data_IF_072293191735
#
_entry.id   IF_072293191735
#
_cell.length_a   1.000
_cell.length_b   1.000
_cell.length_c   1.000
_cell.angle_alpha   90.00
_cell.angle_beta   90.00
_cell.angle_gamma   90.00
#
_symmetry.space_group_name_H-M   'P 1'
#
loop_
_entity.id
_entity.type
_entity.pdbx_description
1 polymer ?
#
# COMPACT_ATOMS: atom_id res chain seq x y z
N UNK A 1 1.79 6.70 -29.16
CA UNK A 1 2.83 6.34 -29.17
C UNK A 1 2.78 4.84 -29.14
N UNK A 2 3.55 3.77 -30.10
CA UNK A 2 2.93 2.13 -29.94
C UNK A 2 3.91 1.72 -28.54
N UNK A 3 3.58 0.78 -27.95
CA UNK A 3 4.21 0.32 -26.70
C UNK A 3 5.37 -0.27 -27.62
N UNK A 4 6.46 -0.11 -26.94
CA UNK A 4 7.92 -0.53 -26.70
C UNK A 4 7.58 -2.07 -26.12
N UNK A 5 7.60 -3.07 -27.75
CA UNK A 5 7.58 -4.70 -27.24
C UNK A 5 8.80 -5.39 -26.89
N UNK A 6 9.70 -4.39 -26.96
CA UNK A 6 11.01 -4.94 -26.52
C UNK A 6 11.89 -4.16 -25.38
N UNK A 7 11.16 -3.81 -24.70
CA UNK A 7 11.50 -3.79 -23.36
C UNK A 7 10.33 -3.68 -22.30
N UNK A 8 10.87 -4.71 -21.53
CA UNK A 8 9.88 -5.31 -20.39
C UNK A 8 10.59 -5.22 -18.98
N UNK A 9 10.16 -4.49 -17.98
CA UNK A 9 10.61 -4.63 -16.38
C UNK A 9 10.33 -5.95 -15.79
N UNK A 10 11.15 -6.81 -15.22
CA UNK A 10 11.11 -7.52 -14.36
C UNK A 10 11.10 -7.03 -12.79
N UNK A 11 9.94 -7.57 -11.76
CA UNK A 11 9.76 -6.73 -10.58
C UNK A 11 9.58 -7.77 -9.72
N UNK A 12 10.29 -7.54 -8.40
CA UNK A 12 11.42 -9.45 -8.50
C UNK A 12 10.27 -8.48 -6.66
N UNK A 13 9.75 -9.93 -6.35
CA UNK A 13 8.78 -9.43 -5.08
C UNK A 13 7.58 -9.27 -5.65
N UNK A 14 6.62 -9.67 -5.05
CA UNK A 14 4.92 -9.82 -5.00
C UNK A 14 4.54 -8.76 -4.18
N UNK A 15 5.33 -8.53 -3.22
CA UNK A 15 4.84 -7.82 -1.81
C UNK A 15 3.81 -6.49 -1.87
N UNK A 16 3.70 -5.54 -0.89
CA UNK A 16 2.96 -4.05 -1.35
C UNK A 16 4.10 -2.89 -2.21
N UNK A 17 5.24 -2.92 -2.44
CA UNK A 17 6.09 -2.12 -3.01
C UNK A 17 6.18 -2.68 -4.58
N UNK A 18 5.91 -4.03 -4.97
CA UNK A 18 6.11 -4.58 -6.26
C UNK A 18 4.88 -4.34 -6.73
N UNK A 19 3.61 -4.81 -6.10
CA UNK A 19 2.68 -4.68 -6.74
C UNK A 19 1.96 -3.16 -6.81
N UNK A 20 2.58 -2.45 -5.77
CA UNK A 20 2.50 -0.71 -6.46
C UNK A 20 3.14 -0.33 -7.72
N UNK A 21 4.02 -0.99 -7.85
CA UNK A 21 5.06 -0.87 -8.99
C UNK A 21 4.66 -1.42 -9.84
N UNK A 22 4.07 -2.40 -9.99
CA UNK A 22 3.15 -3.12 -11.42
C UNK A 22 2.07 -2.23 -11.26
N UNK A 23 1.04 -1.22 -10.85
CA UNK A 23 0.20 -0.73 -11.47
C UNK A 23 0.60 0.62 -12.05
N UNK A 24 1.28 1.17 -11.40
CA UNK A 24 2.14 2.20 -12.10
C UNK A 24 2.79 1.75 -13.55
N UNK A 25 3.49 0.91 -13.78
CA UNK A 25 4.01 -0.20 -14.96
C UNK A 25 2.63 -0.17 -15.97
N UNK A 26 1.80 -0.57 -15.40
CA UNK A 26 0.69 -0.46 -16.07
C UNK A 26 -0.32 0.44 -16.92
N UNK A 27 -0.19 1.58 -15.60
CA UNK A 27 -1.19 3.04 -16.27
C UNK A 27 0.43 3.66 -17.32
N UNK A 28 1.82 3.11 -16.99
CA UNK A 28 2.42 3.79 -18.32
C UNK A 28 2.42 2.75 -19.21
N UNK A 29 1.69 2.20 -19.50
CA UNK A 29 1.66 0.74 -20.70
C UNK A 29 2.98 0.22 -20.43
N UNK A 30 3.81 -0.10 -19.52
CA UNK A 30 5.30 -0.46 -19.83
C UNK A 30 4.92 -2.38 -19.36
N UNK A 31 5.03 -3.04 -20.33
CA UNK A 31 5.10 -4.78 -20.05
C UNK A 31 6.42 -5.02 -19.25
N UNK A 32 5.52 -5.53 -18.05
CA UNK A 32 6.33 -6.10 -16.86
C UNK A 32 5.89 -8.11 -16.35
N UNK A 33 7.28 -8.09 -15.84
CA UNK A 33 6.91 -9.56 -14.97
C UNK A 33 7.05 -9.64 -13.56
N UNK A 34 6.05 -9.91 -12.91
CA UNK A 34 6.56 -9.81 -11.01
C UNK A 34 6.92 -11.34 -10.79
N UNK A 35 7.94 -11.29 -10.15
CA UNK A 35 8.70 -13.06 -9.85
C UNK A 35 8.59 -12.86 -8.12
N UNK A 36 7.87 -13.87 -7.68
CA UNK A 36 7.53 -14.15 -6.52
C UNK A 36 7.33 -15.67 -6.11
N UNK A 37 8.75 -15.25 -4.75
CA UNK A 37 8.98 -17.03 -4.47
C UNK A 37 7.84 -17.44 -3.62
N UNK A 38 6.53 -17.28 -3.14
CA UNK A 38 5.62 -17.14 -2.31
C UNK A 38 4.72 -17.85 -3.20
N UNK A 39 4.01 -19.05 -3.02
CA UNK A 39 2.91 -19.99 -3.86
C UNK A 39 1.99 -18.96 -4.40
N UNK A 40 1.70 -17.71 -3.67
CA UNK A 40 0.77 -16.59 -3.76
C UNK A 40 0.99 -15.12 -3.51
N UNK A 41 0.68 -14.44 -4.30
CA UNK A 41 0.74 -13.20 -4.18
C UNK A 41 0.37 -12.62 -2.71
N UNK A 42 -1.34 -12.74 -2.66
CA UNK A 42 -2.03 -12.40 -1.66
C UNK A 42 -2.09 -13.54 -0.58
N UNK A 43 -0.96 -13.70 0.44
CA UNK A 43 -0.83 -14.39 1.63
C UNK A 43 -1.20 -13.35 2.95
N UNK A 44 -2.04 -14.03 3.80
CA UNK A 44 -1.53 -13.21 5.33
C UNK A 44 -0.73 -13.80 5.93
N UNK A 45 0.56 -13.07 5.83
CA UNK A 45 1.85 -13.65 6.45
C UNK A 45 2.91 -12.43 6.14
N UNK A 46 2.16 -11.53 7.51
CA UNK A 46 3.19 -10.30 7.46
C UNK A 46 2.18 -9.38 8.85
N UNK A 47 2.66 -7.91 8.75
CA UNK A 47 2.48 -7.25 9.79
C UNK A 47 1.43 -6.51 9.14
N UNK A 48 0.74 -5.34 9.90
CA UNK A 48 -0.53 -4.15 9.63
C UNK A 48 0.27 -3.49 8.89
N UNK A 49 -0.35 -2.81 7.74
CA UNK A 49 0.17 -1.66 7.08
C UNK A 49 -0.78 -0.44 7.22
N UNK A 50 0.01 0.67 7.90
CA UNK A 50 -0.70 2.02 7.93
C UNK A 50 -0.56 2.89 6.92
N UNK A 51 -1.16 3.56 5.95
CA UNK A 51 -0.96 4.17 4.91
C UNK A 51 -1.55 5.59 5.56
N UNK A 52 -0.51 6.60 5.39
CA UNK A 52 -0.32 8.19 5.19
C UNK A 52 -0.91 8.68 4.40
N UNK A 53 -1.50 9.92 4.52
CA UNK A 53 -2.30 10.63 2.89
C UNK A 53 -1.29 10.50 1.68
N UNK A 54 -0.02 10.70 2.12
CA UNK A 54 1.03 10.73 0.75
C UNK A 54 0.95 9.00 -0.02
N UNK A 55 1.02 8.25 0.53
CA UNK A 55 0.47 6.63 0.05
C UNK A 55 -0.61 6.97 -0.47
N UNK A 56 -1.90 7.40 0.52
CA UNK A 56 -2.86 7.20 -0.23
C UNK A 56 -3.29 8.04 -1.41
N UNK A 57 -2.38 9.26 -1.05
CA UNK A 57 -2.61 9.82 -2.37
C UNK A 57 -2.18 9.36 -4.19
N UNK A 58 -0.90 8.33 -3.98
CA UNK A 58 -0.31 7.92 -4.88
C UNK A 58 -0.75 6.50 -5.32
N UNK A 59 -2.01 6.30 -4.29
CA UNK A 59 -3.03 4.90 -4.92
C UNK A 59 -3.75 5.44 -5.84
N UNK A 60 -4.50 6.55 -4.79
CA UNK A 60 -5.36 6.90 -5.55
C UNK A 60 -5.08 7.59 -7.21
N UNK A 61 -4.05 7.76 -7.35
CA UNK A 61 -3.54 8.06 -8.86
C UNK A 61 -3.37 6.63 -9.42
N UNK A 62 -3.12 6.07 -8.84
CA UNK A 62 -3.42 4.29 -9.16
C UNK A 62 -4.41 4.10 -9.63
N UNK A 63 -5.62 4.84 -9.15
CA UNK A 63 -7.20 3.69 -9.08
C UNK A 63 -7.37 3.22 -8.52
N UNK A 64 -6.71 2.97 -7.27
CA UNK A 64 -6.83 1.59 -6.26
C UNK A 64 -7.77 2.20 -5.26
N UNK A 65 -8.05 3.21 -5.09
CA UNK A 65 -8.86 3.95 -3.48
C UNK A 65 -10.31 2.86 -2.97
N UNK A 66 -11.00 2.72 -4.55
CA UNK A 66 -12.00 2.21 -4.00
C UNK A 66 -12.08 0.82 -3.29
N UNK A 67 -10.98 -0.20 -4.21
CA UNK A 67 -10.06 -1.65 -3.79
C UNK A 67 -9.91 -1.33 -2.78
N UNK A 68 -9.03 -0.61 -2.23
CA UNK A 68 -8.56 -0.10 -1.15
C UNK A 68 -9.76 -0.03 0.46
N UNK A 69 -10.66 1.32 -0.03
CA UNK A 69 -11.88 1.12 1.00
C UNK A 69 -12.12 0.20 1.30
N UNK A 70 -12.67 -0.93 0.16
CA UNK A 70 -13.55 -2.37 0.64
C UNK A 70 -12.48 -3.36 1.86
N UNK A 71 -11.27 -2.64 1.29
CA UNK A 71 -10.70 -3.65 2.71
C UNK A 71 -10.06 -3.34 3.82
N UNK A 72 -9.97 -1.87 3.98
CA UNK A 72 -9.34 -0.98 4.93
C UNK A 72 -10.32 -1.08 6.30
N UNK A 73 -9.52 -0.94 7.64
CA UNK A 73 -10.52 -0.29 8.79
C UNK A 73 -9.92 1.38 9.30
N UNK A 74 -10.94 2.22 9.37
CA UNK A 74 -10.67 3.30 9.80
C UNK A 74 -9.89 3.03 10.78
N UNK A 75 -8.92 4.13 11.24
CA UNK A 75 -8.36 4.33 12.28
C UNK A 75 -8.72 5.48 12.98
N UNK A 76 -9.30 5.10 14.69
CA UNK A 76 -9.60 6.02 15.05
C UNK A 76 -8.59 6.61 16.19
N UNK A 77 -7.91 6.22 17.02
CA UNK A 77 -7.68 6.59 18.40
C UNK A 77 -6.26 5.52 18.24
N UNK A 78 -5.02 6.59 17.96
CA UNK A 78 -4.12 6.13 18.75
C UNK A 78 -3.89 6.00 20.42
N UNK A 79 -3.54 4.81 20.95
CA UNK A 79 -3.32 4.45 22.28
C UNK A 79 -1.95 4.75 22.67
N UNK A 80 -1.04 5.21 23.67
CA UNK A 80 0.32 5.39 24.02
C UNK A 80 0.64 4.66 25.12
N UNK A 81 1.41 3.21 25.47
CA UNK A 81 1.92 2.55 27.00
C UNK A 81 2.95 2.79 26.91
N UNK A 82 3.95 2.90 27.93
CA UNK A 82 5.30 3.02 28.62
C UNK A 82 5.45 1.60 28.40
N UNK A 83 6.68 1.40 29.07
CA UNK A 83 7.46 -0.07 29.09
C UNK A 83 6.79 -1.04 30.63
N UNK A 84 5.81 -0.21 31.39
CA UNK A 84 5.33 -0.84 32.41
C UNK A 84 3.84 -1.15 32.05
N UNK A 85 3.67 -0.83 30.71
CA UNK A 85 2.09 -0.92 30.28
C UNK A 85 0.72 -0.27 31.05
N UNK A 86 1.75 1.00 31.36
CA UNK A 86 0.44 2.46 31.54
C UNK A 86 0.36 3.03 31.07
N UNK A 87 -0.68 3.81 30.20
CA UNK A 87 -1.35 4.36 29.29
C UNK A 87 -0.54 5.74 29.15
N UNK A 88 0.34 6.31 28.40
CA UNK A 88 0.88 7.53 28.94
C UNK A 88 0.22 8.62 27.79
N UNK A 89 -0.88 8.34 27.13
CA UNK A 89 -1.37 8.80 25.83
C UNK A 89 -2.24 8.70 25.13
N UNK A 90 -3.04 9.65 24.38
CA UNK A 90 -3.74 9.14 22.82
C UNK A 90 -3.92 10.14 22.21
N UNK A 91 -3.71 9.40 20.44
CA UNK A 91 -3.69 10.98 19.56
C UNK A 91 -5.19 10.20 18.77
N UNK A 92 -5.42 11.85 18.07
CA UNK A 92 -6.38 10.84 17.22
C UNK A 92 -6.07 11.57 16.03
N UNK A 93 -4.50 11.99 15.47
CA UNK A 93 -3.93 12.35 14.67
C UNK A 93 -3.97 11.64 13.16
N UNK A 94 -4.48 10.29 13.21
CA UNK A 94 -4.90 10.06 12.26
C UNK A 94 -6.80 10.18 11.74
N UNK A 95 -7.41 10.56 12.20
CA UNK A 95 -8.84 10.84 12.14
C UNK A 95 -8.43 12.37 11.74
N UNK A 96 -7.92 13.51 11.86
CA UNK A 96 -7.54 14.65 11.74
C UNK A 96 -6.68 14.64 10.37
N UNK A 97 -6.25 13.46 9.50
CA UNK A 97 -5.99 13.57 8.73
C UNK A 97 -6.63 13.17 7.35
N UNK A 98 -7.17 12.20 7.66
CA UNK A 98 -8.54 11.70 7.37
C UNK A 98 -9.47 12.89 6.70
N UNK A 99 -10.05 13.58 7.36
CA UNK A 99 -11.13 15.11 7.49
C UNK A 99 -10.37 15.63 6.46
N UNK A 100 -8.88 16.42 5.94
CA UNK A 100 -8.26 16.61 5.16
C UNK A 100 -7.99 15.92 3.84
#
# INVERSE_FOLDING_TARGET
MAANNEFRVIVVGGGPVGLTAAHALTQANIKFTILESRPSVVIDAGSNLVLLPMGMRLLGQLGMMDALNAVSSPLGKVQRYNHQGRRVGDSRVFVHMKEK
#
